data_IF_775247476226
#
_entry.id   IF_775247476226
#
_cell.length_a   1.000
_cell.length_b   1.000
_cell.length_c   1.000
_cell.angle_alpha   90.00
_cell.angle_beta   90.00
_cell.angle_gamma   90.00
#
_symmetry.space_group_name_H-M   'P 1'
#
loop_
_entity.id
_entity.type
_entity.pdbx_description
1 polymer ?
#
# COMPACT_ATOMS: atom_id res chain seq x y z
N UNK A 1 -10.46 -15.19 16.91
CA UNK A 1 -8.72 -14.81 17.15
C UNK A 1 -7.85 -15.93 16.66
N UNK A 2 -7.34 -15.74 15.89
CA UNK A 2 -6.42 -16.81 15.29
C UNK A 2 -4.96 -17.24 17.09
N UNK A 3 -5.09 -18.18 17.42
CA UNK A 3 -4.07 -18.19 18.29
C UNK A 3 -2.71 -19.02 18.01
N UNK A 4 -1.56 -18.14 18.45
CA UNK A 4 -0.46 -19.00 18.05
C UNK A 4 -0.62 -20.84 18.56
N UNK A 5 0.16 -21.34 17.99
CA UNK A 5 0.09 -22.54 18.13
C UNK A 5 2.16 -23.00 19.06
N UNK A 6 2.74 -22.15 18.89
CA UNK A 6 4.05 -22.37 19.43
C UNK A 6 4.58 -21.41 20.17
N UNK A 7 5.24 -21.31 20.85
CA UNK A 7 6.11 -19.90 21.75
C UNK A 7 6.64 -18.99 20.74
N UNK A 8 7.45 -19.58 19.36
CA UNK A 8 8.15 -18.69 18.58
C UNK A 8 6.91 -18.01 17.83
N UNK A 9 6.04 -18.92 17.43
CA UNK A 9 4.92 -18.34 16.40
C UNK A 9 4.34 -17.39 17.57
N UNK A 10 4.16 -17.09 18.68
CA UNK A 10 3.61 -16.69 19.67
C UNK A 10 4.70 -15.07 19.74
N UNK A 11 6.03 -15.43 19.40
CA UNK A 11 6.93 -14.50 19.65
C UNK A 11 7.10 -13.25 17.88
N UNK A 12 6.56 -13.74 17.56
CA UNK A 12 6.60 -13.58 16.17
C UNK A 12 5.33 -12.45 15.40
N UNK A 13 4.28 -13.00 15.94
CA UNK A 13 2.92 -12.51 16.13
C UNK A 13 3.02 -11.16 17.01
N UNK A 14 3.66 -11.33 18.62
CA UNK A 14 3.89 -9.82 19.06
C UNK A 14 4.94 -9.40 18.62
N UNK A 15 5.52 -9.53 17.95
CA UNK A 15 6.66 -8.54 16.90
C UNK A 15 6.17 -7.46 16.10
N UNK A 16 4.85 -8.78 15.70
CA UNK A 16 4.25 -7.99 14.43
C UNK A 16 3.59 -6.92 14.80
N UNK A 17 2.67 -7.57 15.76
CA UNK A 17 1.99 -5.94 16.79
C UNK A 17 2.71 -4.95 17.01
N UNK A 18 3.86 -5.70 17.53
CA UNK A 18 4.56 -4.06 17.75
C UNK A 18 4.68 -2.96 17.18
N UNK A 19 5.53 -4.09 15.72
CA UNK A 19 5.80 -3.15 14.29
C UNK A 19 4.79 -2.50 13.79
N UNK A 20 3.31 -2.91 13.82
CA UNK A 20 2.21 -2.45 12.84
C UNK A 20 1.07 -2.76 13.56
N UNK A 21 0.94 -1.67 14.58
CA UNK A 21 -0.15 -1.74 15.46
C UNK A 21 -1.39 -1.33 14.69
N UNK A 22 -1.36 -0.67 14.08
CA UNK A 22 -2.10 0.23 12.85
C UNK A 22 -3.08 -1.11 12.35
N UNK A 23 -2.06 -1.86 11.54
CA UNK A 23 -2.65 -2.81 10.98
C UNK A 23 -3.20 -3.94 11.70
N UNK A 24 -2.86 -4.52 12.74
CA UNK A 24 -3.62 -5.23 14.26
C UNK A 24 -4.81 -5.26 14.12
N UNK A 25 -4.72 -3.73 14.68
CA UNK A 25 -6.30 -3.31 15.13
C UNK A 25 -7.15 -3.16 13.34
N UNK A 26 -6.96 -2.95 12.50
CA UNK A 26 -7.73 -3.32 11.16
C UNK A 26 -8.14 -4.90 11.11
N UNK A 27 -6.93 -5.54 11.45
CA UNK A 27 -7.08 -6.87 11.46
C UNK A 27 -7.95 -7.47 12.80
N UNK A 28 -8.32 -7.04 13.70
CA UNK A 28 -9.48 -7.50 14.33
C UNK A 28 -8.25 -7.39 16.24
N UNK A 29 -7.35 -6.58 16.52
CA UNK A 29 -6.72 -6.49 17.52
C UNK A 29 -7.56 -5.19 18.19
N UNK A 30 -8.69 -5.20 19.02
CA UNK A 30 -9.24 -3.81 19.55
C UNK A 30 -7.91 -3.11 20.75
N UNK A 31 -7.07 -4.05 21.11
CA UNK A 31 -6.06 -3.33 21.94
C UNK A 31 -5.28 -2.54 21.80
N UNK A 32 -4.76 -2.66 19.95
CA UNK A 32 -3.88 -2.10 19.32
C UNK A 32 -4.64 -0.73 18.74
N UNK A 33 -6.18 -0.51 19.06
CA UNK A 33 -6.48 0.67 18.59
C UNK A 33 -6.02 2.04 19.02
N UNK A 34 -5.93 3.11 17.90
CA UNK A 34 -5.34 4.58 17.88
C UNK A 34 -3.69 4.15 17.95
N UNK A 35 -2.90 3.12 17.70
CA UNK A 35 -1.88 2.83 17.75
C UNK A 35 -0.88 3.21 16.63
N UNK A 36 0.61 3.67 16.55
CA UNK A 36 1.07 3.37 15.10
C UNK A 36 2.60 3.47 16.17
N UNK A 37 3.58 2.56 15.33
CA UNK A 37 4.96 2.35 15.86
C UNK A 37 5.58 3.85 15.28
N UNK A 38 6.71 4.11 16.11
CA UNK A 38 6.93 5.55 16.30
C UNK A 38 8.88 4.91 16.12
N UNK A 39 9.08 5.27 14.95
CA UNK A 39 10.51 4.53 14.73
C UNK A 39 11.97 5.30 15.39
N UNK A 40 11.80 5.72 16.04
CA UNK A 40 13.15 6.42 16.90
C UNK A 40 13.96 5.14 17.16
N UNK A 41 15.80 5.91 16.98
CA UNK A 41 16.94 4.99 16.71
C UNK A 41 16.31 3.58 17.93
N UNK A 42 16.45 4.10 19.10
CA UNK A 42 16.31 3.28 20.04
C UNK A 42 15.01 2.48 20.03
N UNK A 43 13.84 2.57 19.61
CA UNK A 43 12.95 1.39 19.54
C UNK A 43 13.19 0.73 17.99
N UNK A 44 13.95 0.95 17.11
CA UNK A 44 14.30 0.27 15.96
C UNK A 44 15.30 -0.64 16.62
N UNK A 45 15.92 -0.44 17.12
CA UNK A 45 17.44 -1.01 17.61
C UNK A 45 16.96 -2.47 18.39
N UNK A 46 15.83 -2.05 19.56
CA UNK A 46 15.76 -2.53 20.64
C UNK A 46 15.21 -3.66 19.74
N UNK A 47 13.85 -3.51 18.73
CA UNK A 47 13.25 -4.49 17.82
C UNK A 47 13.86 -5.43 16.68
N UNK A 48 14.89 -4.73 16.09
CA UNK A 48 15.87 -5.33 15.70
C UNK A 48 16.98 -6.75 16.41
N UNK A 49 16.97 -5.92 17.82
CA UNK A 49 17.75 -6.93 18.60
C UNK A 49 16.57 -8.04 18.85
N UNK A 50 15.38 -8.02 19.14
CA UNK A 50 14.24 -8.85 19.44
C UNK A 50 14.19 -9.92 18.24
N UNK A 51 13.63 -9.15 17.22
CA UNK A 51 13.80 -10.41 15.67
C UNK A 51 15.06 -11.21 15.87
N UNK A 52 16.77 -10.78 15.92
CA UNK A 52 17.83 -11.22 15.84
C UNK A 52 17.60 -12.48 16.72
N UNK A 53 16.93 -12.52 18.41
CA UNK A 53 16.75 -13.78 19.34
C UNK A 53 15.55 -14.30 18.17
N UNK A 54 14.56 -13.93 18.15
CA UNK A 54 13.52 -14.82 17.90
C UNK A 54 14.17 -15.74 16.75
N UNK A 55 14.54 -14.77 16.11
CA UNK A 55 15.39 -15.47 14.75
C UNK A 55 16.41 -17.11 15.68
N UNK A 56 17.11 -16.79 16.11
CA UNK A 56 17.81 -17.81 16.53
C UNK A 56 17.31 -19.38 16.91
N UNK A 57 15.91 -19.07 17.57
CA UNK A 57 15.21 -20.08 18.61
C UNK A 57 14.24 -20.73 16.75
N UNK A 58 13.90 -19.89 16.43
CA UNK A 58 13.00 -20.01 15.09
C UNK A 58 13.41 -21.68 14.31
N UNK A 59 12.50 -22.29 14.12
CA UNK A 59 13.22 -23.81 13.33
C UNK A 59 12.19 -24.02 12.19
N UNK A 60 11.42 -23.22 12.17
CA UNK A 60 10.39 -23.07 10.59
C UNK A 60 11.05 -21.88 9.89
N UNK A 61 10.83 -22.58 8.27
CA UNK A 61 11.77 -21.53 7.25
C UNK A 61 10.43 -20.34 7.17
N UNK A 62 8.97 -20.71 7.52
CA UNK A 62 8.31 -19.45 7.25
C UNK A 62 8.48 -18.45 8.70
N UNK A 63 8.60 -18.81 9.56
CA UNK A 63 9.12 -18.01 10.99
C UNK A 63 10.14 -17.32 10.56
N UNK A 64 11.55 -17.68 9.86
CA UNK A 64 12.73 -17.23 9.71
C UNK A 64 12.56 -15.67 8.65
N UNK A 65 11.85 -16.81 7.48
CA UNK A 65 11.38 -15.29 6.59
C UNK A 65 10.60 -14.09 6.86
N UNK A 66 9.69 -14.68 7.55
CA UNK A 66 8.45 -13.28 8.20
C UNK A 66 9.65 -12.46 8.91
N UNK A 67 9.96 -12.87 9.89
CA UNK A 67 11.45 -12.08 10.70
C UNK A 67 12.26 -11.42 9.90
N UNK A 68 13.04 -11.92 8.32
CA UNK A 68 13.52 -11.20 7.83
C UNK A 68 12.97 -10.00 7.22
N UNK A 69 11.71 -10.49 6.41
CA UNK A 69 11.01 -9.26 6.02
C UNK A 69 10.54 -8.23 7.43
N UNK A 70 10.44 -8.40 8.51
CA UNK A 70 10.30 -7.49 9.47
C UNK A 70 11.61 -6.79 9.74
N UNK A 71 12.94 -7.69 9.78
CA UNK A 71 13.92 -6.82 9.83
C UNK A 71 14.33 -5.08 9.09
N UNK A 72 14.23 -6.21 7.30
CA UNK A 72 14.34 -5.63 5.86
C UNK A 72 13.47 -4.22 5.90
N UNK A 73 12.33 -4.07 6.90
CA UNK A 73 11.41 -3.33 6.71
C UNK A 73 11.73 -2.08 7.80
N UNK A 74 12.47 -2.43 9.05
CA UNK A 74 13.29 -1.73 10.02
C UNK A 74 14.27 -0.77 9.26
N UNK A 75 15.04 -1.64 8.48
CA UNK A 75 16.73 -1.03 7.93
C UNK A 75 16.75 -0.80 6.31
N UNK A 76 15.65 -0.75 5.83
CA UNK A 76 15.64 -0.10 4.45
C UNK A 76 14.88 1.40 4.23
N UNK A 77 15.99 2.17 3.77
CA UNK A 77 15.78 3.25 4.14
C UNK A 77 14.72 3.98 2.80
N UNK A 78 12.82 3.72 3.06
CA UNK A 78 12.39 3.92 2.20
C UNK A 78 11.70 4.76 2.98
N UNK A 79 11.74 6.27 2.74
CA UNK A 79 11.22 7.39 3.26
C UNK A 79 9.73 7.75 2.95
N UNK A 80 9.35 7.45 2.03
CA UNK A 80 8.13 7.65 1.46
C UNK A 80 6.76 6.20 1.80
N UNK A 81 7.66 5.06 2.73
CA UNK A 81 6.83 4.52 3.18
C UNK A 81 6.30 5.00 4.49
N UNK A 82 6.10 5.62 5.29
CA UNK A 82 5.87 5.66 6.46
C UNK A 82 4.39 6.60 5.67
N UNK A 83 4.55 8.01 5.34
CA UNK A 83 3.20 8.74 4.97
C UNK A 83 2.22 8.13 3.88
N UNK A 84 2.56 6.82 3.38
CA UNK A 84 1.87 5.85 2.71
C UNK A 84 1.01 4.88 3.89
N UNK A 85 2.11 4.66 5.39
CA UNK A 85 1.66 3.63 5.88
C UNK A 85 0.34 3.97 6.49
N UNK A 86 0.48 5.84 7.16
CA UNK A 86 -0.28 6.69 7.43
C UNK A 86 -1.83 6.62 6.60
N UNK A 87 -1.54 6.76 5.39
CA UNK A 87 -2.89 6.92 4.81
C UNK A 87 -3.51 5.66 4.56
N UNK A 88 -2.58 4.48 4.88
CA UNK A 88 -3.33 3.22 4.82
C UNK A 88 -4.40 2.82 5.89
N UNK A 89 -2.96 3.54 6.76
CA UNK A 89 -3.68 3.29 8.48
C UNK A 89 -5.37 4.25 8.58
N UNK A 90 -5.32 5.51 7.80
CA UNK A 90 -6.85 6.39 8.67
C UNK A 90 -7.61 5.61 7.99
N UNK A 91 -7.02 5.19 6.57
CA UNK A 91 -8.19 4.66 5.68
C UNK A 91 -8.96 3.54 6.08
N UNK A 92 -7.85 2.56 6.85
CA UNK A 92 -8.61 1.29 7.31
C UNK A 92 -9.58 1.47 8.46
N UNK A 93 -8.94 2.29 9.42
CA UNK A 93 -9.79 2.86 10.08
C UNK A 93 -11.14 3.16 10.30
N UNK A 94 -11.46 4.64 9.36
CA UNK A 94 -12.18 4.78 8.53
C UNK A 94 -13.26 3.54 8.25
N UNK A 95 -13.45 3.02 7.37
CA UNK A 95 -14.10 1.50 6.49
C UNK A 95 -14.34 0.51 7.85
N UNK A 96 -13.32 0.75 8.60
CA UNK A 96 -13.59 -0.53 10.11
C UNK A 96 -14.17 0.04 10.99
N UNK A 97 -14.75 1.47 10.89
CA UNK A 97 -15.76 1.91 12.16
C UNK A 97 -15.98 3.49 12.45
N UNK A 98 -15.70 3.59 10.82
CA UNK A 98 -15.72 5.31 11.00
C UNK A 98 -14.55 6.40 11.21
N UNK A 99 -14.87 7.65 11.43
CA UNK A 99 -14.37 8.38 12.42
C UNK A 99 -14.03 8.89 13.76
N UNK A 100 -13.52 7.85 14.61
CA UNK A 100 -13.43 7.43 16.04
C UNK A 100 -12.59 8.54 16.45
N UNK A 101 -12.74 9.65 17.20
CA UNK A 101 -12.03 10.75 17.92
C UNK A 101 -11.72 10.51 18.68
N UNK A 102 -11.42 9.40 20.00
CA UNK A 102 -10.19 8.92 20.76
C UNK A 102 -9.33 8.17 19.57
N UNK A 103 -9.82 7.00 18.83
CA UNK A 103 -8.95 6.33 17.95
C UNK A 103 -8.07 7.10 17.16
N UNK A 104 -8.59 8.22 16.01
CA UNK A 104 -8.08 8.78 15.38
C UNK A 104 -6.92 10.31 16.18
N UNK A 105 -7.32 10.75 17.37
CA UNK A 105 -6.40 11.45 17.92
C UNK A 105 -5.41 10.66 18.50
N UNK A 106 -5.60 9.63 19.21
CA UNK A 106 -4.19 8.47 19.47
C UNK A 106 -3.47 8.38 18.21
N UNK A 107 -3.92 7.90 16.73
CA UNK A 107 -2.91 7.89 16.03
C UNK A 107 -2.56 8.86 15.45
N UNK A 108 -3.04 9.91 15.28
CA UNK A 108 -2.78 10.98 14.75
C UNK A 108 -1.30 12.16 15.52
N UNK A 109 -1.60 11.87 16.84
CA UNK A 109 -0.16 12.18 18.12
C UNK A 109 0.91 11.11 18.07
N UNK A 110 0.79 9.80 17.87
CA UNK A 110 1.60 8.94 17.41
C UNK A 110 2.27 8.95 15.76
N UNK A 111 1.39 9.35 14.63
CA UNK A 111 1.91 9.49 13.66
C UNK A 111 2.69 11.16 13.41
N UNK A 112 2.52 11.56 13.94
CA UNK A 112 3.18 13.38 13.90
C UNK A 112 4.64 13.14 14.66
N UNK A 113 4.77 11.82 15.98
CA UNK A 113 5.98 11.60 16.31
C UNK A 113 7.05 10.64 15.66
N UNK A 114 6.56 9.98 14.75
CA UNK A 114 6.58 8.69 13.80
C UNK A 114 7.22 9.22 12.69
N UNK A 115 6.64 10.77 11.87
CA UNK A 115 7.07 11.90 11.07
C UNK A 115 8.46 12.13 11.96
N UNK A 116 8.42 13.02 12.59
CA UNK A 116 9.27 13.69 13.41
C UNK A 116 10.83 12.66 13.33
N UNK A 117 10.01 11.41 14.21
CA UNK A 117 11.39 10.24 14.34
C UNK A 117 12.04 9.51 12.80
N UNK A 118 11.20 9.79 11.76
CA UNK A 118 11.65 8.97 10.38
C UNK A 118 12.21 9.59 9.86
N UNK A 119 12.04 11.25 9.95
CA UNK A 119 12.53 12.59 9.19
C UNK A 119 14.26 12.57 9.50
N UNK A 120 14.50 12.18 11.06
CA UNK A 120 15.57 12.17 12.13
C UNK A 120 16.57 11.22 11.10
N UNK A 121 15.92 10.12 11.19
CA UNK A 121 16.71 8.55 10.62
C UNK A 121 17.14 8.95 9.26
N UNK A 122 16.27 9.68 8.46
CA UNK A 122 16.17 9.60 6.82
C UNK A 122 17.38 10.85 6.76
N UNK A 123 17.90 11.52 7.37
CA UNK A 123 19.03 12.36 6.96
C UNK A 123 20.24 12.01 6.28
N UNK A 124 20.46 13.22 5.27
CA UNK A 124 21.17 12.57 4.35
C UNK A 124 20.52 12.33 2.73
N UNK A 125 21.50 12.63 1.94
CA UNK A 125 21.50 12.46 0.49
C UNK A 125 20.03 11.44 0.18
N UNK A 126 19.24 11.79 -0.59
CA UNK A 126 17.99 11.41 -0.89
C UNK A 126 18.21 11.38 -2.48
N UNK A 127 18.02 10.31 -3.34
CA UNK A 127 17.83 9.95 -4.96
C UNK A 127 16.53 11.35 -4.71
N UNK A 128 16.70 11.71 -6.51
CA UNK A 128 15.12 12.18 -6.86
C UNK A 128 13.93 11.62 -7.36
N UNK A 129 13.94 10.37 -8.00
CA UNK A 129 12.65 9.59 -7.80
C UNK A 129 12.68 9.41 -6.30
N UNK A 130 13.16 9.42 -5.72
CA UNK A 130 12.38 8.71 -3.94
C UNK A 130 12.27 9.75 -3.59
N UNK A 131 12.64 11.23 -3.26
CA UNK A 131 11.73 12.41 -3.21
C UNK A 131 10.55 12.95 -3.88
N UNK A 132 10.41 12.35 -5.10
CA UNK A 132 9.20 12.54 -5.66
C UNK A 132 8.23 11.32 -5.20
N UNK A 133 8.58 9.87 -4.76
CA UNK A 133 7.77 9.26 -4.16
C UNK A 133 7.25 9.89 -2.58
N UNK A 134 8.26 10.54 -1.93
CA UNK A 134 7.66 11.41 -0.91
C UNK A 134 6.92 12.05 -1.06
N UNK A 135 6.95 12.90 -1.82
CA UNK A 135 6.03 14.56 -1.98
C UNK A 135 4.64 13.70 -2.78
N UNK A 136 4.21 12.38 -3.04
CA UNK A 136 2.91 11.89 -3.90
C UNK A 136 2.40 11.15 -2.82
N UNK A 137 3.47 10.44 -1.43
CA UNK A 137 3.03 10.14 -0.49
C UNK A 137 2.50 10.91 1.02
N UNK A 138 2.96 11.91 0.33
CA UNK A 138 2.67 12.90 1.54
C UNK A 138 1.79 13.88 0.60
N UNK A 139 1.24 13.99 -0.04
CA UNK A 139 -0.15 14.66 -0.80
C UNK A 139 -1.29 13.49 -0.59
N UNK A 140 -1.13 12.48 -0.89
CA UNK A 140 -2.00 11.78 -0.62
C UNK A 140 -2.55 11.45 0.79
N UNK A 141 -1.19 11.70 1.87
CA UNK A 141 -1.82 11.70 3.42
C UNK A 141 -2.26 13.07 3.59
N UNK A 142 -2.13 13.97 2.22
CA UNK A 142 -2.78 15.32 2.93
C UNK A 142 -3.91 15.46 2.82
N UNK A 143 -4.37 14.55 2.01
CA UNK A 143 -5.61 14.56 0.98
C UNK A 143 -6.81 13.72 2.31
N UNK A 144 -6.22 12.94 2.63
CA UNK A 144 -6.72 12.03 3.31
C UNK A 144 -7.07 12.61 4.61
N UNK A 145 -6.26 13.43 5.29
CA UNK A 145 -6.38 13.89 6.70
C UNK A 145 -6.84 14.95 6.52
N UNK A 146 -7.29 15.88 5.79
CA UNK A 146 -8.92 16.98 5.41
C UNK A 146 -9.83 16.15 5.49
N UNK A 147 -10.46 15.14 5.12
CA UNK A 147 -11.38 14.40 5.01
C UNK A 147 -11.75 13.92 6.20
N UNK A 148 -10.86 13.20 7.01
CA UNK A 148 -10.37 12.94 8.39
C UNK A 148 -11.15 13.90 9.08
N UNK A 149 -10.51 15.32 8.93
CA UNK A 149 -10.92 16.26 9.83
C UNK A 149 -12.70 17.05 9.72
N UNK A 150 -12.73 16.87 8.49
CA UNK A 150 -14.01 17.71 8.60
C UNK A 150 -15.05 16.76 8.89
N UNK A 151 -14.68 15.29 9.48
CA UNK A 151 -15.92 14.57 10.24
C UNK A 151 -15.57 14.49 11.51
N UNK A 152 -14.92 15.36 11.79
CA UNK A 152 -13.94 14.96 13.36
C UNK A 152 -15.35 16.51 13.73
N UNK A 153 -15.88 16.36 15.17
CA UNK A 153 -16.39 17.58 15.84
C UNK A 153 -15.85 17.39 16.98
N UNK A 154 -14.90 16.66 17.45
CA UNK A 154 -14.02 16.91 18.64
C UNK A 154 -12.95 17.78 18.50
N UNK A 155 -12.89 18.28 19.12
CA UNK A 155 -11.63 19.83 19.47
C UNK A 155 -10.48 19.25 19.68
N UNK A 156 -10.28 18.39 20.28
CA UNK A 156 -8.80 18.14 20.60
C UNK A 156 -8.20 17.09 19.76
N UNK A 157 -9.48 15.86 19.29
CA UNK A 157 -9.00 15.16 17.80
C UNK A 157 -8.59 15.70 16.79
N UNK A 158 -9.60 17.37 16.24
CA UNK A 158 -9.21 17.93 15.23
C UNK A 158 -7.81 18.47 15.19
N UNK A 159 -7.47 19.43 16.10
CA UNK A 159 -5.99 19.79 16.86
C UNK A 159 -5.24 18.62 16.77
N UNK A 160 -4.89 17.77 17.21
CA UNK A 160 -3.89 16.39 17.08
C UNK A 160 -4.05 16.14 15.53
N UNK A 161 -5.23 16.38 14.67
CA UNK A 161 -5.58 16.33 12.97
C UNK A 161 -4.56 17.45 12.62
N UNK A 162 -4.46 18.56 13.15
CA UNK A 162 -4.01 19.52 12.43
C UNK A 162 -2.42 19.65 12.74
N UNK A 163 -2.32 19.23 14.06
CA UNK A 163 -0.59 18.92 14.29
C UNK A 163 0.21 18.02 13.52
N UNK A 164 -0.72 16.77 12.92
CA UNK A 164 -0.07 15.72 12.05
C UNK A 164 0.07 16.60 10.45
N UNK A 165 -1.21 17.36 10.34
CA UNK A 165 -0.95 17.84 8.55
C UNK A 165 0.25 18.71 9.02
N UNK A 166 0.46 19.82 9.76
CA UNK A 166 1.73 20.20 9.99
C UNK A 166 3.15 19.65 9.81
N UNK A 167 2.99 18.37 10.63
CA UNK A 167 4.35 17.59 10.78
C UNK A 167 4.70 16.67 9.34
N UNK A 168 3.97 16.47 8.76
CA UNK A 168 3.25 16.15 6.96
C UNK A 168 4.34 16.91 6.34
N UNK A 169 3.50 18.28 6.44
CA UNK A 169 4.27 19.37 5.56
C UNK A 169 5.84 19.86 5.57
N UNK A 170 6.06 19.60 6.84
CA UNK A 170 7.61 19.63 7.77
C UNK A 170 8.39 18.56 6.86
N UNK A 171 7.76 17.30 6.72
CA UNK A 171 8.42 16.00 6.18
C UNK A 171 8.16 16.28 5.02
N UNK A 172 7.61 16.20 4.44
CA UNK A 172 7.63 16.91 2.21
C UNK A 172 8.58 17.78 2.24
N UNK A 173 8.87 18.98 3.09
CA UNK A 173 10.14 19.85 2.68
C UNK A 173 11.36 19.62 3.18
N UNK A 174 11.76 18.51 3.85
CA UNK A 174 12.78 17.83 4.08
C UNK A 174 13.25 17.24 2.96
N UNK A 175 12.45 16.52 1.66
CA UNK A 175 12.16 15.88 0.87
C UNK A 175 12.07 16.33 -0.68
N UNK A 176 11.82 17.71 -0.83
CA UNK A 176 11.29 18.83 -1.64
C UNK A 176 12.03 18.69 -2.81
N UNK A 177 11.56 18.85 -3.89
CA UNK A 177 12.09 18.21 -5.53
C UNK A 177 11.98 19.44 -6.08
N UNK A 178 12.58 20.64 -6.60
CA UNK A 178 12.12 21.64 -7.35
C UNK A 178 11.69 21.31 -8.73
N UNK A 179 10.67 22.29 -8.71
CA UNK A 179 9.96 21.58 -10.47
C UNK A 179 8.97 20.12 -10.08
N UNK A 180 9.01 19.73 -9.34
CA UNK A 180 8.37 18.26 -9.07
C UNK A 180 7.03 18.93 -8.75
N UNK A 181 5.68 18.36 -9.78
CA UNK A 181 4.23 18.32 -8.74
C UNK A 181 3.93 17.04 -8.56
N UNK A 182 3.10 16.62 -7.77
CA UNK A 182 2.23 15.63 -7.49
C UNK A 182 1.20 15.63 -8.00
N UNK A 183 0.64 16.73 -8.48
CA UNK A 183 -0.82 16.53 -9.52
C UNK A 183 -0.06 17.28 -11.18
N UNK A 184 1.29 16.67 -11.33
CA UNK A 184 1.76 16.96 -12.70
C UNK A 184 1.44 16.13 -13.61
N UNK A 185 1.30 16.24 -14.82
CA UNK A 185 0.91 15.05 -15.64
C UNK A 185 2.40 14.61 -16.03
N UNK A 186 2.50 13.26 -17.01
CA UNK A 186 3.54 12.31 -16.76
C UNK A 186 4.11 12.88 -17.80
N UNK A 187 4.23 13.80 -18.46
CA UNK A 187 5.37 14.49 -19.84
C UNK A 187 5.59 15.04 -18.79
N UNK A 188 5.26 16.19 -17.84
CA UNK A 188 5.55 16.92 -17.16
C UNK A 188 6.86 16.38 -15.95
N UNK A 189 6.65 14.88 -15.62
CA UNK A 189 7.30 14.52 -14.61
C UNK A 189 8.42 13.46 -15.04
N UNK A 190 8.04 13.37 -16.58
CA UNK A 190 9.48 12.75 -17.14
C UNK A 190 10.57 13.78 -17.31
N UNK A 191 9.62 14.60 -18.45
CA UNK A 191 11.04 15.66 -18.60
C UNK A 191 11.46 16.37 -17.56
N UNK A 192 11.35 16.28 -16.09
CA UNK A 192 11.67 16.56 -15.14
C UNK A 192 12.85 15.38 -14.72
N UNK A 193 12.52 14.64 -14.70
CA UNK A 193 13.17 13.11 -14.26
C UNK A 193 14.57 13.00 -15.57
N UNK A 194 14.33 13.67 -16.51
CA UNK A 194 15.46 13.45 -17.90
C UNK A 194 16.47 14.57 -17.67
N UNK A 195 16.08 15.77 -16.44
CA UNK A 195 16.86 16.58 -15.98
C UNK A 195 17.36 16.26 -15.24
N UNK A 196 16.99 15.62 -14.06
CA UNK A 196 17.48 15.93 -12.62
C UNK A 196 17.84 13.87 -12.28
N UNK A 197 17.26 13.34 -13.38
CA UNK A 197 17.40 11.71 -13.08
C UNK A 197 16.10 10.86 -12.13
N UNK A 198 16.05 9.79 -12.44
CA UNK A 198 14.97 9.20 -11.54
C UNK A 198 15.09 8.15 -10.65
N UNK A 199 16.64 8.18 -10.24
CA UNK A 199 17.36 7.11 -9.37
C UNK A 199 15.92 7.00 -7.81
N UNK A 200 15.98 6.14 -7.83
CA UNK A 200 15.54 5.71 -5.83
C UNK A 200 16.71 5.41 -5.15
N UNK A 201 17.83 5.05 -5.45
CA UNK A 201 18.57 5.11 -4.55
C UNK A 201 19.07 3.33 -3.79
N UNK A 202 18.45 2.74 -4.55
CA UNK A 202 18.06 1.30 -4.13
C UNK A 202 19.12 0.33 -4.80
N UNK A 203 20.13 0.76 -5.52
CA UNK A 203 20.98 -0.07 -6.51
C UNK A 203 21.66 -0.77 -4.91
N UNK A 204 22.23 -0.50 -4.26
CA UNK A 204 22.96 -1.42 -3.35
C UNK A 204 21.99 -2.60 -2.33
N UNK A 205 20.80 -1.81 -1.89
CA UNK A 205 19.66 -2.92 -0.96
C UNK A 205 19.00 -3.91 -1.91
N UNK A 206 18.51 -3.84 -3.32
CA UNK A 206 17.67 -4.15 -4.02
C UNK A 206 17.66 -5.74 -3.88
N UNK A 207 19.17 -6.27 -4.40
CA UNK A 207 19.33 -7.65 -3.87
C UNK A 207 18.79 -8.42 -2.89
N UNK A 208 18.90 -7.68 -1.84
CA UNK A 208 18.74 -8.48 -0.26
C UNK A 208 17.21 -7.79 -0.32
N UNK A 209 16.90 -6.84 -0.51
CA UNK A 209 14.93 -6.46 -0.86
C UNK A 209 14.09 -7.50 -1.39
N UNK A 210 14.68 -8.09 -2.46
CA UNK A 210 14.48 -9.05 -3.75
C UNK A 210 13.58 -10.38 -2.72
N UNK A 211 14.82 -10.38 -1.92
CA UNK A 211 15.05 -12.26 -0.99
C UNK A 211 14.15 -11.71 0.40
N UNK A 212 14.58 -10.41 1.07
CA UNK A 212 13.87 -10.52 2.63
C UNK A 212 12.78 -9.89 2.40
N UNK A 213 12.18 -8.97 1.58
CA UNK A 213 10.64 -8.44 1.69
C UNK A 213 9.73 -9.41 0.67
N UNK A 214 10.09 -9.86 -0.56
CA UNK A 214 9.37 -10.77 -1.51
C UNK A 214 9.40 -11.94 -1.55
N UNK A 215 10.51 -12.75 -0.81
CA UNK A 215 10.76 -14.06 -1.13
C UNK A 215 11.03 -14.22 -2.50
N UNK A 216 11.69 -13.40 -2.93
CA UNK A 216 12.62 -13.60 -4.49
C UNK A 216 13.44 -14.79 -4.03
N UNK A 217 13.53 -15.90 -4.84
CA UNK A 217 14.84 -16.39 -5.55
C UNK A 217 15.93 -16.39 -5.81
N UNK A 218 15.30 -15.65 -6.78
CA UNK A 218 16.01 -15.05 -8.28
C UNK A 218 16.85 -13.62 -8.00
N UNK A 219 18.16 -13.62 -8.26
CA UNK A 219 18.96 -12.30 -8.48
C UNK A 219 18.07 -11.61 -9.65
N UNK A 220 18.37 -9.49 -8.93
CA UNK A 220 17.98 -8.89 -9.75
C UNK A 220 17.77 -9.13 -11.58
N UNK A 221 18.94 -9.46 -11.78
CA UNK A 221 19.30 -9.65 -13.11
C UNK A 221 18.50 -10.85 -13.86
N UNK A 222 18.23 -11.70 -13.07
CA UNK A 222 17.57 -13.07 -13.41
C UNK A 222 15.42 -12.86 -13.24
N UNK A 223 15.36 -11.89 -12.67
CA UNK A 223 14.34 -11.22 -12.31
C UNK A 223 14.01 -10.50 -14.00
N UNK A 224 14.64 -9.69 -14.42
CA UNK A 224 14.73 -9.06 -15.41
C UNK A 224 14.67 -9.77 -16.56
N UNK A 225 15.66 -10.39 -16.76
CA UNK A 225 16.04 -11.94 -17.55
C UNK A 225 14.39 -12.30 -17.92
N UNK A 226 13.69 -12.93 -17.25
CA UNK A 226 12.39 -13.45 -16.81
C UNK A 226 11.40 -12.99 -17.33
N UNK A 227 11.47 -11.63 -16.97
CA UNK A 227 10.66 -10.16 -17.79
C UNK A 227 10.82 -10.15 -19.00
N UNK A 228 12.00 -9.87 -19.32
CA UNK A 228 12.08 -9.45 -20.92
C UNK A 228 11.83 -11.06 -21.98
N UNK A 229 11.97 -12.21 -21.46
CA UNK A 229 11.70 -13.57 -21.96
C UNK A 229 9.89 -13.95 -21.95
N UNK A 230 9.30 -13.11 -20.72
CA UNK A 230 7.69 -12.47 -21.17
C UNK A 230 7.23 -11.96 -22.31
N UNK A 231 8.02 -10.53 -22.40
CA UNK A 231 7.63 -9.61 -23.24
C UNK A 231 8.14 -9.94 -24.65
N UNK A 232 9.16 -10.77 -24.89
CA UNK A 232 9.17 -11.52 -26.46
C UNK A 232 8.65 -12.43 -26.67
N UNK A 233 7.57 -13.25 -25.86
CA UNK A 233 6.52 -14.56 -25.85
C UNK A 233 5.39 -13.88 -25.97
N UNK A 234 4.64 -12.70 -25.40
CA UNK A 234 3.85 -12.15 -25.48
C UNK A 234 3.38 -11.10 -26.60
N UNK A 235 4.32 -10.43 -26.50
CA UNK A 235 4.64 -9.19 -27.53
C UNK A 235 3.97 -9.71 -28.68
N UNK A 236 4.25 -10.18 -29.58
CA UNK A 236 3.94 -10.51 -30.71
C UNK A 236 2.94 -11.06 -31.03
N UNK A 237 2.08 -11.83 -30.13
CA UNK A 237 0.74 -12.53 -29.86
C UNK A 237 -0.56 -11.19 -29.50
N UNK A 238 0.18 -10.09 -28.78
CA UNK A 238 -0.45 -9.05 -28.25
C UNK A 238 -0.67 -8.41 -29.22
N UNK A 239 0.65 -7.79 -30.13
CA UNK A 239 0.43 -7.13 -31.46
C UNK A 239 -0.50 -7.41 -32.57
N UNK A 240 -0.68 -8.78 -32.96
CA UNK A 240 -1.93 -9.71 -33.50
C UNK A 240 -2.87 -9.28 -33.05
N UNK A 241 -2.75 -9.56 -31.49
CA UNK A 241 -4.45 -9.24 -31.14
C UNK A 241 -5.20 -7.64 -31.49
N UNK A 242 -4.25 -6.59 -31.25
CA UNK A 242 -4.44 -5.25 -31.31
C UNK A 242 -4.86 -5.14 -32.90
N UNK A 243 -4.28 -5.29 -33.94
CA UNK A 243 -4.50 -5.02 -35.47
C UNK A 243 -5.76 -6.10 -35.58
N UNK A 244 -5.87 -7.12 -35.00
CA UNK A 244 -7.46 -7.65 -35.39
C UNK A 244 -8.48 -6.83 -34.71
N UNK A 245 -8.64 -6.41 -33.47
CA UNK A 245 -9.22 -5.59 -32.74
C UNK A 245 -9.40 -4.06 -33.33
N UNK A 246 -8.17 -3.59 -33.78
CA UNK A 246 -8.37 -2.39 -34.46
C UNK A 246 -9.06 -2.57 -35.71
N UNK A 247 -8.88 -3.70 -36.59
CA UNK A 247 -10.21 -4.13 -37.95
C UNK A 247 -11.04 -4.11 -37.86
N UNK A 248 -11.86 -4.32 -36.53
CA UNK A 248 -12.80 -4.91 -36.39
C UNK A 248 -13.19 -3.69 -35.23
N UNK A 249 -12.69 -2.84 -34.82
CA UNK A 249 -13.38 -1.46 -34.25
C UNK A 249 -13.13 -0.59 -35.15
N UNK A 250 -12.41 -0.45 -36.56
CA UNK A 250 -12.21 0.38 -37.38
C UNK A 250 -11.34 2.16 -36.77
N UNK A 251 -10.51 1.52 -35.87
CA UNK A 251 -9.34 2.76 -35.52
C UNK A 251 -7.92 1.88 -35.58
N UNK A 252 -6.98 3.17 -35.73
CA UNK A 252 -5.61 2.95 -35.64
C UNK A 252 -4.95 1.34 -35.22
N UNK A 253 -4.39 0.84 -35.31
CA UNK A 253 -3.57 -0.45 -35.30
C UNK A 253 -2.44 -0.47 -33.40
N UNK A 254 -2.81 0.68 -32.86
CA UNK A 254 -2.22 0.82 -31.71
C UNK A 254 -2.58 0.26 -30.08
N UNK A 255 -2.06 0.31 -29.97
CA UNK A 255 -2.92 -0.51 -28.23
C UNK A 255 -3.84 0.37 -27.27
N UNK A 256 -3.27 1.86 -27.89
CA UNK A 256 -3.60 3.10 -27.27
C UNK A 256 -5.43 3.50 -27.89
N UNK A 257 -5.28 3.45 -29.57
CA UNK A 257 -6.43 3.58 -29.71
C UNK A 257 -7.76 2.34 -30.05
N UNK A 258 -7.12 1.47 -29.99
CA UNK A 258 -7.76 -0.18 -29.84
C UNK A 258 -8.34 0.30 -28.31
N UNK A 259 -8.02 0.49 -27.57
CA UNK A 259 -8.54 0.39 -26.18
C UNK A 259 -9.25 1.60 -25.87
N UNK A 260 -9.09 2.85 -26.93
CA UNK A 260 -10.31 3.57 -26.48
C UNK A 260 -11.23 3.55 -27.42
N UNK A 261 -11.36 3.12 -28.61
CA UNK A 261 -12.32 2.17 -29.69
C UNK A 261 -13.44 1.45 -28.27
N UNK A 262 -12.44 0.61 -27.26
CA UNK A 262 -13.09 -0.67 -26.85
C UNK A 262 -13.82 -0.11 -25.35
N UNK A 263 -13.21 1.14 -24.74
CA UNK A 263 -14.42 1.80 -24.04
C UNK A 263 -15.53 2.66 -24.27
N UNK A 264 -15.36 2.95 -25.57
CA UNK A 264 -16.32 3.65 -26.11
C UNK A 264 -17.12 3.08 -26.38
N UNK A 265 -17.00 1.75 -26.68
CA UNK A 265 -18.02 0.76 -27.43
C UNK A 265 -18.55 -0.23 -26.24
N UNK A 266 -18.07 -0.63 -25.15
CA UNK A 266 -18.31 -0.87 -23.79
C UNK A 266 -19.44 -0.73 -23.45
N UNK A 267 -19.98 0.73 -23.45
CA UNK A 267 -21.00 1.48 -23.09
C UNK A 267 -21.18 1.47 -21.86
N UNK A 268 -20.97 1.15 -20.52
CA UNK A 268 -20.74 0.69 -19.41
C UNK A 268 -20.59 2.07 -18.99
N UNK A 269 -21.56 3.58 -18.61
CA UNK A 269 -20.99 4.82 -18.12
C UNK A 269 -20.40 4.62 -16.71
N UNK A 270 -19.56 5.34 -16.19
CA UNK A 270 -18.60 5.40 -14.63
C UNK A 270 -19.58 4.75 -13.60
N UNK A 271 -21.30 5.25 -13.95
CA UNK A 271 -21.99 5.49 -12.93
C UNK A 271 -22.71 4.06 -12.81
N UNK A 272 -22.66 3.24 -13.65
CA UNK A 272 -22.65 1.53 -14.14
C UNK A 272 -21.71 0.41 -13.44
N UNK A 273 -20.27 0.87 -13.37
CA UNK A 273 -19.59 0.14 -13.19
C UNK A 273 -19.61 -0.71 -11.60
N UNK A 274 -20.20 0.01 -10.65
CA UNK A 274 -20.54 -0.38 -9.28
C UNK A 274 -21.49 -1.23 -9.29
N UNK A 275 -22.35 -1.14 -10.07
CA UNK A 275 -23.37 -1.98 -9.69
C UNK A 275 -23.43 -3.10 -10.78
N UNK A 276 -23.11 -3.33 -11.73
CA UNK A 276 -22.24 -4.43 -12.54
C UNK A 276 -21.52 -5.60 -11.89
N UNK A 277 -20.01 -4.81 -11.18
CA UNK A 277 -19.56 -5.78 -10.36
C UNK A 277 -20.09 -6.72 -9.28
N UNK A 278 -21.27 -5.55 -8.78
CA UNK A 278 -22.22 -6.45 -7.45
C UNK A 278 -23.34 -7.16 -8.80
N UNK A 279 -23.84 -7.60 -9.26
CA UNK A 279 -24.21 -8.31 -10.28
C UNK A 279 -22.92 -9.70 -10.60
N UNK A 280 -22.46 -9.42 -10.89
CA UNK A 280 -21.41 -10.12 -11.43
C UNK A 280 -20.74 -10.86 -10.05
N UNK A 281 -20.57 -10.36 -9.29
CA UNK A 281 -20.02 -11.37 -7.92
C UNK A 281 -20.49 -12.16 -7.92
N UNK A 282 -21.83 -12.40 -7.72
CA UNK A 282 -22.63 -13.67 -7.04
C UNK A 282 -22.73 -15.13 -7.82
N UNK A 283 -22.85 -14.83 -9.43
CA UNK A 283 -22.26 -16.09 -10.32
C UNK A 283 -21.04 -16.41 -10.21
N UNK A 284 -19.65 -15.33 -10.35
CA UNK A 284 -18.77 -15.78 -10.08
C UNK A 284 -18.00 -16.38 -8.98
N UNK A 285 -18.59 -15.83 -7.61
CA UNK A 285 -18.78 -16.70 -6.33
C UNK A 285 -18.94 -18.29 -6.40
N UNK A 286 -20.05 -18.55 -6.93
CA UNK A 286 -20.62 -19.79 -7.65
C UNK A 286 -19.75 -20.72 -8.02
N UNK A 287 -19.19 -20.35 -9.06
CA UNK A 287 -18.10 -21.12 -10.25
C UNK A 287 -17.06 -21.47 -9.47
N UNK A 288 -16.67 -20.41 -8.61
CA UNK A 288 -15.42 -20.13 -7.93
C UNK A 288 -15.24 -21.62 -7.03
N UNK A 289 -16.50 -21.07 -5.73
CA UNK A 289 -16.47 -22.25 -5.34
C UNK A 289 -16.56 -23.74 -5.41
N UNK A 290 -17.70 -23.52 -6.56
CA UNK A 290 -17.43 -25.39 -7.55
C UNK A 290 -16.48 -25.30 -7.85
N UNK A 291 -15.60 -24.81 -8.44
CA UNK A 291 -14.56 -25.66 -9.21
C UNK A 291 -12.96 -24.64 -9.23
N UNK A 292 -12.83 -23.69 -8.36
CA UNK A 292 -11.61 -23.24 -7.95
C UNK A 292 -11.02 -23.87 -6.56
N UNK A 293 -12.34 -22.56 -5.81
CA UNK A 293 -11.78 -22.86 -4.14
C UNK A 293 -12.83 -22.55 -3.51
N UNK A 294 -12.87 -23.94 -2.68
CA UNK A 294 -14.47 -23.41 -1.29
C UNK A 294 -14.44 -21.88 -0.67
N UNK A 295 -15.12 -21.25 -0.78
CA UNK A 295 -15.18 -19.99 -0.30
C UNK A 295 -16.06 -20.18 1.21
N UNK A 296 -15.67 -19.25 2.07
CA UNK A 296 -16.60 -18.99 3.22
C UNK A 296 -17.62 -18.05 2.54
N UNK A 297 -19.30 -18.70 3.05
CA UNK A 297 -20.44 -18.37 2.55
C UNK A 297 -20.68 -16.95 3.56
N UNK A 298 -19.73 -17.30 4.55
CA UNK A 298 -19.86 -16.13 5.78
C UNK A 298 -19.27 -14.82 5.35
N UNK A 299 -18.32 -14.83 4.46
CA UNK A 299 -16.99 -13.78 4.51
C UNK A 299 -18.09 -12.97 3.18
N UNK A 300 -18.27 -11.91 4.11
CA UNK A 300 -18.90 -10.23 3.42
C UNK A 300 -17.97 -9.89 2.54
N UNK A 301 -17.97 -9.23 1.72
CA UNK A 301 -17.64 -8.52 0.46
C UNK A 301 -18.25 -7.13 0.13
N UNK A 302 -17.58 -6.20 0.45
CA UNK A 302 -18.96 -4.86 0.20
C UNK A 302 -17.79 -4.37 -1.20
N UNK A 303 -18.38 -3.71 -2.08
CA UNK A 303 -17.76 -3.40 -3.63
C UNK A 303 -18.05 -1.23 -3.76
N UNK A 304 -16.68 -0.44 -3.46
CA UNK A 304 -16.88 0.58 -3.20
C UNK A 304 -16.31 1.38 -4.11
N UNK A 305 -16.28 2.54 -4.65
CA UNK A 305 -15.92 3.35 -5.69
C UNK A 305 -14.25 3.83 -5.02
N UNK A 306 -13.28 3.83 -5.55
CA UNK A 306 -11.84 3.66 -5.27
C UNK A 306 -12.13 5.43 -4.67
N UNK A 307 -11.64 5.44 -3.25
CA UNK A 307 -11.88 7.10 -2.96
C UNK A 307 -10.18 7.88 -3.61
N UNK A 308 -10.56 9.13 -3.67
CA UNK A 308 -9.44 9.85 -4.96
C UNK A 308 -8.41 10.14 -4.14
N UNK A 309 -8.14 10.22 -2.56
CA UNK A 309 -6.69 10.01 -2.06
C UNK A 309 -6.30 8.52 -2.07
N UNK A 310 -6.48 7.59 -2.73
CA UNK A 310 -6.30 6.12 -2.46
C UNK A 310 -5.52 6.03 -4.35
N UNK A 311 -5.94 6.85 -5.13
CA UNK A 311 -5.79 6.78 -6.45
C UNK A 311 -4.09 6.28 -6.81
N UNK A 312 -3.44 6.96 -6.13
CA UNK A 312 -1.92 6.97 -6.02
C UNK A 312 -1.68 5.73 -5.74
N UNK A 313 -2.25 4.99 -5.16
CA UNK A 313 -1.21 3.46 -4.64
C UNK A 313 -2.75 2.95 -4.88
N UNK A 314 -3.50 3.03 -5.48
CA UNK A 314 -4.90 1.53 -6.10
C UNK A 314 -5.22 2.20 -7.37
N UNK A 315 -4.58 2.19 -8.44
CA UNK A 315 -4.56 2.46 -9.77
C UNK A 315 -5.94 2.36 -10.16
N UNK A 316 -6.07 0.73 -10.38
CA UNK A 316 -7.66 0.03 -11.02
C UNK A 316 -8.17 -0.88 -9.93
N UNK A 317 -8.19 -0.97 -8.53
CA UNK A 317 -8.80 -1.61 -7.51
C UNK A 317 -8.02 -2.71 -6.67
N UNK A 318 -7.99 -2.65 -5.31
CA UNK A 318 -7.57 -3.01 -4.43
C UNK A 318 -8.62 -4.23 -3.17
N UNK A 319 -8.26 -5.36 -2.67
CA UNK A 319 -9.26 -5.59 -1.34
C UNK A 319 -8.55 -5.36 -0.39
N UNK A 320 -9.28 -5.12 0.58
CA UNK A 320 -8.61 -4.63 2.16
C UNK A 320 -9.53 -5.52 3.24
N UNK A 321 -8.88 -6.28 3.68
CA UNK A 321 -9.37 -7.39 4.64
C UNK A 321 -9.24 -6.49 5.98
N UNK A 322 -10.69 -6.62 6.91
CA UNK A 322 -10.93 -6.39 7.61
C UNK A 322 -11.41 -7.36 9.14
N UNK A 323 -10.89 -7.58 10.04
CA UNK A 323 -11.16 -8.09 11.28
C UNK A 323 -10.90 -9.92 11.07
N UNK A 324 -10.02 -9.90 9.96
CA UNK A 324 -9.15 -10.86 9.04
C UNK A 324 -8.75 -11.79 10.56
N UNK A 325 -8.49 -11.60 11.69
CA UNK A 325 -8.47 -12.28 12.49
C UNK A 325 -9.66 -13.16 14.05
N UNK A 326 -10.52 -12.35 13.26
CA UNK A 326 -11.74 -12.66 14.15
C UNK A 326 -12.51 -13.61 13.34
N UNK A 327 -13.87 -13.85 14.15
CA UNK A 327 -14.96 -14.79 13.07
C UNK A 327 -15.74 -14.31 12.44
N UNK A 328 -15.57 -12.54 12.22
CA UNK A 328 -16.63 -11.92 11.80
C UNK A 328 -15.46 -10.90 10.75
N UNK A 329 -14.87 -12.03 10.18
CA UNK A 329 -14.05 -11.27 8.48
C UNK A 329 -14.93 -10.72 7.88
N UNK A 330 -14.29 -9.26 6.99
CA UNK A 330 -15.01 -8.98 5.90
C UNK A 330 -13.81 -8.21 4.68
N UNK A 331 -14.39 -7.96 3.42
CA UNK A 331 -13.45 -7.61 2.70
C UNK A 331 -14.06 -5.98 1.97
N UNK A 332 -13.55 -4.68 1.60
CA UNK A 332 -13.94 -4.11 1.27
C UNK A 332 -12.96 -3.91 -0.50
N UNK A 333 -13.27 -4.37 -1.28
CA UNK A 333 -13.38 -4.10 -2.67
C UNK A 333 -13.33 -3.37 -3.09
N UNK A 334 -12.44 -2.33 -3.67
CA UNK A 334 -11.95 -1.11 -4.28
C UNK A 334 -12.10 -1.07 -5.39
N UNK A 335 -13.05 -0.91 -6.37
CA UNK A 335 -13.05 -0.36 -7.80
C UNK A 335 -12.71 1.03 -8.29
N UNK A 336 -11.73 0.99 -9.16
CA UNK A 336 -11.72 2.44 -10.19
C UNK A 336 -12.54 2.73 -11.32
N UNK A 337 -13.34 3.25 -11.05
CA UNK A 337 -14.23 4.04 -12.03
C UNK A 337 -14.16 4.51 -13.65
#
# INVERSE_FOLDING_TARGET
MVTPRTETERAVFEVWKELRPDEAFVFGLDECAGRLFVPTQRRVDSLLAKISRIQKSATSPIERKLLASFRASLELREPARLPQTLLESLFGYMIKEGVKANHVRALAADGRKALDANRKRARGPTAPGMRALVQLACNGLNEILKVVESELRDGDARAAIEALIAANRRYAKAFDLPGFSPEGTFDETYALFKRVGCGLGRSRSYARALRDFWDYTQTPAQVEAAGLRMMRRELPHFKVLVERISNELHCEPTAEAATKALKEKRGLRPNQILPFLHEVREPAQRVADRHVVAINPGYATEIIETPPYLANSTPSGAAYGLDTLTDHSREIFLATT
#
